data_IF_100848127932
#
_entry.id   IF_100848127932
#
_cell.length_a   1.000
_cell.length_b   1.000
_cell.length_c   1.000
_cell.angle_alpha   90.00
_cell.angle_beta   90.00
_cell.angle_gamma   90.00
#
_symmetry.space_group_name_H-M   'P 1'
#
loop_
_entity.id
_entity.type
_entity.pdbx_description
1 polymer ?
#
# COMPACT_ATOMS: atom_id res chain seq x y z
N UNK A 1 22.35 23.50 72.78
CA UNK A 1 21.74 23.08 71.43
C UNK A 1 20.17 23.19 71.74
N UNK A 2 19.30 23.54 71.57
CA UNK A 2 17.72 23.81 71.68
C UNK A 2 16.94 24.08 70.37
N UNK A 3 17.31 23.56 69.30
CA UNK A 3 16.50 23.84 68.10
C UNK A 3 16.50 22.50 66.86
N UNK A 4 17.19 21.61 67.23
CA UNK A 4 16.42 20.45 66.88
C UNK A 4 15.47 19.71 66.59
N UNK A 5 14.87 19.86 67.98
CA UNK A 5 13.82 19.43 68.38
C UNK A 5 12.66 20.43 68.44
N UNK A 6 12.52 21.82 67.61
CA UNK A 6 11.48 22.58 67.36
C UNK A 6 11.07 22.57 66.26
N UNK A 7 11.89 21.84 65.33
CA UNK A 7 11.36 21.78 63.95
C UNK A 7 10.54 20.35 63.33
N UNK A 8 10.67 19.30 64.44
CA UNK A 8 9.45 18.37 64.38
C UNK A 8 8.13 18.90 64.65
N UNK A 9 7.78 19.75 64.77
CA UNK A 9 6.31 20.16 65.31
C UNK A 9 5.70 21.09 64.39
N UNK A 10 6.17 21.72 63.21
CA UNK A 10 5.77 21.81 62.05
C UNK A 10 6.07 21.58 60.87
N UNK A 11 5.42 20.77 60.13
CA UNK A 11 4.52 20.41 58.59
C UNK A 11 5.25 19.14 58.44
N UNK A 12 4.46 18.05 58.73
CA UNK A 12 4.21 16.89 57.82
C UNK A 12 2.33 17.24 57.93
N UNK A 13 1.75 16.59 57.05
CA UNK A 13 1.35 15.79 56.10
C UNK A 13 2.29 16.02 54.92
N UNK A 14 2.77 14.51 54.46
CA UNK A 14 2.27 13.29 54.58
C UNK A 14 0.94 13.40 53.19
N UNK A 15 1.61 13.73 51.99
CA UNK A 15 0.59 13.46 50.77
C UNK A 15 1.37 13.75 49.36
N UNK A 16 2.63 13.51 49.11
CA UNK A 16 3.64 13.80 47.76
C UNK A 16 3.26 12.70 47.17
N UNK A 17 3.44 11.07 47.53
CA UNK A 17 3.77 10.01 46.90
C UNK A 17 1.89 9.68 45.65
N UNK A 18 1.63 10.09 46.07
CA UNK A 18 0.06 9.80 44.95
C UNK A 18 -0.69 10.75 43.48
N UNK A 19 0.54 11.95 43.60
CA UNK A 19 0.04 12.65 42.46
C UNK A 19 1.01 12.29 41.31
N UNK A 20 2.14 11.91 41.52
CA UNK A 20 3.03 11.94 40.71
C UNK A 20 3.34 10.40 40.15
N UNK A 21 2.50 9.37 40.71
CA UNK A 21 2.37 8.39 40.40
C UNK A 21 0.97 8.05 39.41
N UNK A 22 0.22 8.95 39.40
CA UNK A 22 -1.34 9.19 38.37
C UNK A 22 -0.85 9.93 37.54
N UNK A 23 0.08 10.99 37.49
CA UNK A 23 0.68 11.74 36.38
C UNK A 23 1.16 10.65 35.99
N UNK A 24 2.10 10.07 35.60
CA UNK A 24 2.89 8.71 35.57
C UNK A 24 2.14 7.63 34.94
N UNK A 25 1.38 7.51 35.13
CA UNK A 25 0.58 6.02 34.67
C UNK A 25 -0.25 7.05 33.66
N UNK A 26 -1.19 8.44 33.89
CA UNK A 26 -1.71 9.20 32.66
C UNK A 26 -0.99 9.49 31.46
N UNK A 27 0.13 9.07 31.72
CA UNK A 27 1.60 9.56 30.85
C UNK A 27 1.87 8.45 30.03
N UNK A 28 1.90 7.43 30.48
CA UNK A 28 2.04 6.22 30.03
C UNK A 28 1.16 5.78 29.07
N UNK A 29 0.05 5.79 29.72
CA UNK A 29 -1.11 4.81 29.08
C UNK A 29 -1.75 6.15 27.80
N UNK A 30 -1.35 7.52 28.05
CA UNK A 30 -1.44 8.38 26.65
C UNK A 30 -0.10 8.21 25.73
N UNK A 31 0.88 7.43 26.46
CA UNK A 31 1.70 6.71 25.10
C UNK A 31 1.10 5.55 24.83
N UNK A 32 0.55 4.55 25.21
CA UNK A 32 0.18 3.63 24.82
C UNK A 32 -0.71 4.31 23.21
N UNK A 33 -2.03 5.02 24.02
CA UNK A 33 -3.27 5.51 22.71
C UNK A 33 -2.27 6.06 22.29
N UNK A 34 -1.42 6.89 21.98
CA UNK A 34 -0.40 7.29 21.07
C UNK A 34 0.23 6.19 19.94
N UNK A 35 0.57 5.15 20.49
CA UNK A 35 1.28 4.60 19.60
C UNK A 35 -0.22 3.71 19.00
N UNK A 36 -0.88 3.34 20.00
CA UNK A 36 -2.27 2.67 19.19
C UNK A 36 -2.61 3.44 17.84
N UNK A 37 -2.94 4.60 17.91
CA UNK A 37 -3.54 5.33 16.82
C UNK A 37 -2.16 5.76 15.89
N UNK A 38 -1.31 5.71 15.96
CA UNK A 38 -0.29 5.54 15.35
C UNK A 38 0.12 4.12 13.95
N UNK A 39 -0.47 3.06 15.16
CA UNK A 39 -0.48 1.53 14.67
C UNK A 39 -1.49 1.49 13.85
N UNK A 40 -2.12 1.87 14.24
CA UNK A 40 -4.07 1.91 13.54
C UNK A 40 -4.07 2.97 11.99
N UNK A 41 -3.23 4.05 11.95
CA UNK A 41 -2.82 4.55 11.13
C UNK A 41 -1.82 3.95 9.61
N UNK A 42 -1.13 3.54 10.53
CA UNK A 42 0.15 2.56 9.29
C UNK A 42 -0.71 1.53 9.11
N UNK A 43 -1.77 0.56 9.97
CA UNK A 43 -2.32 -0.59 9.33
C UNK A 43 -3.55 0.09 8.16
N UNK A 44 -3.95 1.38 8.55
CA UNK A 44 -5.30 1.60 7.42
C UNK A 44 -4.20 1.84 6.04
N UNK A 45 -3.24 2.61 6.34
CA UNK A 45 -2.06 3.28 5.02
C UNK A 45 -1.94 1.39 4.69
N UNK A 46 -1.55 1.01 5.06
CA UNK A 46 -1.19 -0.51 4.18
C UNK A 46 -2.31 -1.16 3.98
N UNK A 47 -3.24 -1.24 4.27
CA UNK A 47 -3.91 -1.98 3.79
C UNK A 47 -4.81 -1.52 2.50
N UNK A 48 -5.13 0.02 2.34
CA UNK A 48 -5.80 0.86 1.45
C UNK A 48 -4.68 0.89 -0.11
N UNK A 49 -3.34 0.49 0.05
CA UNK A 49 -2.10 0.43 -0.84
C UNK A 49 -2.21 -1.10 -0.94
N UNK A 50 -2.21 -2.04 -0.41
CA UNK A 50 -2.34 -3.59 -0.55
C UNK A 50 -3.34 -3.78 -1.49
N UNK A 51 -4.97 -2.74 -1.28
CA UNK A 51 -6.36 -3.54 -2.04
C UNK A 51 -5.97 -2.85 -3.42
N UNK A 52 -5.38 -1.71 -3.22
CA UNK A 52 -4.81 -1.44 -4.99
C UNK A 52 -3.48 -2.40 -5.86
N UNK A 53 -2.87 -2.35 -5.15
CA UNK A 53 -1.89 -3.60 -5.55
C UNK A 53 -2.20 -4.68 -5.95
N UNK A 54 -3.38 -5.61 -4.87
CA UNK A 54 -4.27 -6.46 -5.11
C UNK A 54 -5.04 -6.64 -6.46
N UNK A 55 -5.15 -5.07 -6.90
CA UNK A 55 -6.27 -5.07 -8.06
C UNK A 55 -5.12 -4.66 -9.41
N UNK A 56 -3.51 -3.95 -9.19
CA UNK A 56 -2.50 -4.08 -10.36
C UNK A 56 -2.31 -5.21 -10.57
N UNK A 57 -1.70 -6.14 -9.94
CA UNK A 57 -1.26 -7.09 -10.48
C UNK A 57 -1.89 -8.16 -11.18
N UNK A 58 -3.56 -7.89 -11.15
CA UNK A 58 -3.98 -8.87 -12.58
C UNK A 58 -3.60 -7.78 -13.82
N UNK A 59 -3.69 -7.10 -13.41
CA UNK A 59 -4.02 -6.22 -15.06
C UNK A 59 -2.20 -6.19 -15.80
N UNK A 60 -1.22 -5.61 -14.41
CA UNK A 60 0.19 -5.84 -15.46
C UNK A 60 0.51 -7.43 -15.72
N UNK A 61 0.07 -8.56 -14.91
CA UNK A 61 -0.25 -9.71 -16.09
C UNK A 61 -0.99 -10.30 -16.72
N UNK A 62 -2.09 -9.14 -17.14
CA UNK A 62 -2.75 -9.11 -18.30
C UNK A 62 -1.63 -8.48 -19.71
N UNK A 63 -1.54 -7.05 -19.47
CA UNK A 63 -0.51 -6.24 -19.89
C UNK A 63 0.77 -6.73 -20.59
N UNK A 64 1.13 -7.95 -19.64
CA UNK A 64 2.59 -8.52 -19.86
C UNK A 64 2.25 -9.53 -20.97
N UNK A 65 1.41 -10.08 -20.67
CA UNK A 65 0.64 -11.31 -21.38
C UNK A 65 0.45 -10.86 -23.33
N UNK A 66 -0.22 -9.69 -23.04
CA UNK A 66 -1.07 -9.21 -24.36
C UNK A 66 -0.02 -8.51 -25.15
N UNK A 67 1.42 -7.91 -24.43
CA UNK A 67 3.01 -7.31 -24.89
C UNK A 67 3.54 -8.59 -25.60
N UNK A 68 3.35 -9.61 -24.79
CA UNK A 68 4.46 -10.80 -25.37
C UNK A 68 3.45 -11.56 -26.66
N UNK A 69 2.22 -11.09 -26.66
CA UNK A 69 0.91 -12.13 -27.45
C UNK A 69 1.41 -11.26 -29.12
N UNK A 70 1.20 -10.14 -28.87
CA UNK A 70 1.37 -9.00 -30.18
C UNK A 70 2.69 -9.46 -30.54
N UNK A 71 3.76 -9.43 -29.84
CA UNK A 71 5.59 -9.78 -30.26
C UNK A 71 5.12 -11.05 -31.10
N UNK A 72 4.54 -11.92 -30.49
CA UNK A 72 4.68 -13.01 -31.41
C UNK A 72 3.44 -13.13 -32.42
N UNK A 73 2.34 -12.55 -32.43
CA UNK A 73 2.05 -12.25 -33.50
C UNK A 73 2.41 -11.44 -35.03
N UNK A 74 3.33 -10.40 -34.14
CA UNK A 74 4.14 -9.57 -35.18
C UNK A 74 4.96 -11.00 -35.85
N UNK A 75 6.26 -11.64 -35.26
CA UNK A 75 6.67 -12.36 -35.73
C UNK A 75 5.81 -13.07 -36.85
N UNK A 76 4.83 -14.28 -36.35
CA UNK A 76 4.27 -14.81 -37.04
C UNK A 76 4.25 -14.62 -38.59
N UNK A 77 3.59 -13.77 -38.45
CA UNK A 77 3.25 -12.68 -39.65
C UNK A 77 4.41 -12.36 -40.98
N UNK A 78 5.02 -12.29 -40.46
CA UNK A 78 6.33 -12.42 -41.12
C UNK A 78 7.41 -13.95 -41.53
N UNK A 79 6.38 -14.91 -41.02
CA UNK A 79 6.54 -16.17 -41.32
C UNK A 79 6.17 -16.44 -42.56
N UNK A 80 7.28 -16.91 -43.92
CA UNK A 80 6.39 -17.65 -45.05
C UNK A 80 5.56 -18.20 -45.36
N UNK A 81 5.72 -19.54 -44.16
CA UNK A 81 4.82 -20.39 -44.18
C UNK A 81 3.47 -20.10 -43.97
N UNK A 82 3.23 -18.68 -42.82
CA UNK A 82 1.77 -18.08 -42.54
C UNK A 82 1.43 -17.14 -43.84
N UNK A 83 2.38 -16.71 -44.35
CA UNK A 83 2.07 -15.79 -45.32
C UNK A 83 1.59 -16.35 -46.62
N UNK A 84 1.62 -17.89 -47.20
CA UNK A 84 0.93 -18.51 -47.48
C UNK A 84 -0.45 -19.04 -47.41
N UNK A 85 -0.68 -18.87 -45.84
CA UNK A 85 -2.51 -19.63 -45.47
C UNK A 85 -2.85 -18.37 -45.28
N UNK A 86 -3.14 -17.74 -46.20
CA UNK A 86 -4.33 -16.49 -45.89
C UNK A 86 -5.67 -16.40 -44.96
N UNK A 87 -6.49 -17.86 -43.75
CA UNK A 87 -7.29 -18.01 -43.54
C UNK A 87 -6.44 -17.50 -41.70
N UNK A 88 -5.11 -18.22 -41.98
CA UNK A 88 -4.03 -17.94 -40.90
C UNK A 88 -3.98 -16.69 -40.09
N UNK A 89 -3.98 -16.10 -41.59
CA UNK A 89 -3.00 -14.34 -42.07
C UNK A 89 -4.64 -13.62 -41.02
N UNK A 90 -5.37 -13.87 -41.53
CA UNK A 90 -7.15 -13.16 -41.05
C UNK A 90 -7.10 -13.40 -39.65
N UNK A 91 -7.07 -14.70 -39.08
CA UNK A 91 -7.25 -15.18 -37.69
C UNK A 91 -6.67 -14.03 -36.25
N UNK A 92 -4.44 -14.24 -36.88
CA UNK A 92 -3.58 -13.54 -36.21
C UNK A 92 -4.11 -12.02 -36.89
N UNK A 93 -4.73 -11.73 -37.83
CA UNK A 93 -5.08 -9.90 -37.78
C UNK A 93 -6.36 -9.74 -36.61
N UNK A 94 -6.94 -10.54 -36.51
CA UNK A 94 -8.11 -10.41 -35.63
C UNK A 94 -7.70 -10.53 -34.03
N UNK A 95 -6.86 -11.81 -34.25
CA UNK A 95 -6.12 -11.58 -32.36
C UNK A 95 -5.18 -10.50 -31.99
N UNK A 96 -4.67 -9.80 -33.58
CA UNK A 96 -3.94 -8.75 -32.99
C UNK A 96 -4.53 -7.34 -32.72
N UNK A 97 -5.68 -7.10 -33.29
CA UNK A 97 -6.55 -6.19 -32.98
C UNK A 97 -7.24 -6.40 -31.43
N UNK A 98 -8.04 -7.55 -31.33
CA UNK A 98 -8.09 -7.79 -29.71
C UNK A 98 -7.28 -7.64 -29.17
N UNK A 99 -5.83 -7.84 -29.09
CA UNK A 99 -4.89 -7.76 -27.86
C UNK A 99 -4.67 -6.29 -28.00
N UNK A 100 -4.36 -5.72 -29.33
CA UNK A 100 -3.99 -4.01 -28.85
C UNK A 100 -5.49 -3.15 -28.33
N UNK A 101 -6.43 -3.83 -28.36
CA UNK A 101 -7.62 -3.07 -28.16
C UNK A 101 -7.39 -3.05 -26.56
N UNK A 102 -6.88 -4.25 -25.93
CA UNK A 102 -7.11 -5.08 -24.66
C UNK A 102 -6.04 -4.21 -23.87
N UNK A 103 -4.90 -4.24 -24.82
CA UNK A 103 -4.05 -3.18 -24.33
C UNK A 103 -4.40 -1.62 -24.24
N UNK A 104 -4.99 -1.19 -25.20
CA UNK A 104 -5.34 -0.08 -25.10
C UNK A 104 -6.45 0.20 -24.29
N UNK A 105 -7.23 -0.49 -23.58
CA UNK A 105 -8.23 -0.28 -21.82
C UNK A 105 -7.35 -0.35 -20.73
N UNK A 106 -6.09 -1.36 -20.79
CA UNK A 106 -5.25 -1.63 -19.56
C UNK A 106 -4.77 -0.48 -19.14
N UNK A 107 -3.95 -0.09 -20.07
CA UNK A 107 -3.09 1.14 -19.89
C UNK A 107 -3.15 2.40 -19.09
N UNK A 108 -4.22 2.90 -19.53
CA UNK A 108 -5.04 3.60 -18.65
C UNK A 108 -5.33 3.18 -17.27
N UNK A 109 -6.14 2.05 -17.08
CA UNK A 109 -6.12 1.57 -15.73
C UNK A 109 -5.38 0.95 -14.79
N UNK A 110 -4.23 0.70 -15.96
CA UNK A 110 -2.79 0.53 -14.62
C UNK A 110 -2.30 1.70 -13.93
N UNK A 111 -2.29 3.19 -15.18
CA UNK A 111 -1.77 4.31 -14.54
C UNK A 111 -2.36 5.07 -13.57
N UNK A 112 -4.03 4.61 -13.65
CA UNK A 112 -4.60 5.35 -12.70
C UNK A 112 -4.69 4.88 -11.50
N UNK A 113 -4.11 3.04 -11.37
CA UNK A 113 -3.82 2.56 -10.00
C UNK A 113 -2.68 2.74 -9.39
N UNK A 114 -1.74 2.92 -10.14
CA UNK A 114 -0.70 3.43 -9.70
C UNK A 114 -0.29 4.55 -9.82
N UNK A 115 -0.83 5.70 -10.02
CA UNK A 115 -0.97 6.96 -9.59
C UNK A 115 -1.71 6.69 -8.38
N UNK A 116 -2.47 6.64 -7.62
CA UNK A 116 -3.66 6.03 -6.69
C UNK A 116 -2.39 5.77 -5.64
N UNK A 117 -1.91 4.45 -5.61
CA UNK A 117 -0.46 3.83 -4.88
C UNK A 117 0.17 4.90 -4.55
N UNK A 118 0.79 5.86 -5.04
CA UNK A 118 1.99 6.57 -4.92
C UNK A 118 1.29 7.73 -4.37
N UNK A 119 -0.24 8.34 -4.39
CA UNK A 119 -0.66 8.99 -3.72
C UNK A 119 -0.65 8.77 -2.23
N UNK A 120 -0.71 7.35 -1.79
CA UNK A 120 -1.28 7.23 -0.26
C UNK A 120 0.47 7.38 0.54
N UNK A 121 -0.02 8.53 1.30
CA UNK A 121 1.06 8.95 2.15
C UNK A 121 0.92 8.55 3.79
#
# INVERSE_FOLDING_TARGET
SWFIEKRSMQSAPESVSRENEKTDQSQADRSKEQKRIEAEERNRIYRERKALEDRLSPIEKMIEKDETRKEEISALLCDPEVLGDSNKIQELMIELKDTEKRLEENYPLWEELAAKIESIK
#
